data_IF_490645711240
#
_entry.id   IF_490645711240
#
_cell.length_a   1.000
_cell.length_b   1.000
_cell.length_c   1.000
_cell.angle_alpha   90.00
_cell.angle_beta   90.00
_cell.angle_gamma   90.00
#
_symmetry.space_group_name_H-M   'P 1'
#
loop_
_entity.id
_entity.type
_entity.pdbx_description
1 polymer ?
#
# COMPACT_ATOMS: atom_id res chain seq x y z
N UNK A 1 26.30 -48.03 -48.11
CA UNK A 1 25.46 -47.75 -48.36
C UNK A 1 24.73 -47.92 -46.87
N UNK A 2 25.08 -48.83 -46.34
CA UNK A 2 23.55 -49.19 -44.78
C UNK A 2 24.12 -48.54 -43.39
N UNK A 3 25.46 -48.34 -43.54
CA UNK A 3 25.87 -47.05 -42.42
C UNK A 3 25.63 -46.12 -41.96
N UNK A 4 25.47 -45.21 -42.97
CA UNK A 4 24.44 -43.72 -42.96
C UNK A 4 22.98 -43.57 -42.13
N UNK A 5 22.02 -44.72 -42.69
CA UNK A 5 21.02 -44.57 -42.53
C UNK A 5 20.50 -44.61 -41.17
N UNK A 6 21.35 -45.86 -40.58
CA UNK A 6 21.29 -46.23 -38.93
C UNK A 6 21.42 -45.21 -38.42
N UNK A 7 22.57 -44.57 -38.71
CA UNK A 7 22.62 -43.10 -37.68
C UNK A 7 21.74 -42.30 -37.26
N UNK A 8 21.54 -42.22 -39.05
CA UNK A 8 20.50 -40.66 -39.47
C UNK A 8 18.88 -41.22 -38.12
N UNK A 9 18.69 -42.54 -38.23
CA UNK A 9 17.84 -43.07 -37.39
C UNK A 9 17.99 -42.74 -36.02
N UNK A 10 19.01 -43.25 -35.56
CA UNK A 10 19.26 -43.30 -34.03
C UNK A 10 19.25 -41.39 -33.71
N UNK A 11 19.72 -40.51 -34.26
CA UNK A 11 19.64 -39.01 -34.23
C UNK A 11 18.24 -38.72 -33.88
N UNK A 12 17.78 -38.99 -34.92
CA UNK A 12 16.04 -38.56 -34.75
C UNK A 12 15.46 -39.14 -33.90
N UNK A 13 15.65 -40.65 -33.44
CA UNK A 13 15.32 -41.04 -32.28
C UNK A 13 16.00 -40.23 -30.67
N UNK A 14 16.54 -39.82 -31.15
CA UNK A 14 17.20 -39.01 -29.39
C UNK A 14 17.03 -37.96 -29.55
N UNK A 15 16.81 -37.11 -30.72
CA UNK A 15 16.08 -36.01 -31.02
C UNK A 15 14.09 -36.01 -30.39
N UNK A 16 13.65 -37.44 -30.60
CA UNK A 16 12.40 -37.56 -30.48
C UNK A 16 11.97 -37.69 -29.10
N UNK A 17 13.22 -38.54 -28.46
CA UNK A 17 13.39 -38.57 -26.57
C UNK A 17 13.51 -37.25 -26.21
N UNK A 18 14.72 -36.28 -26.77
CA UNK A 18 14.83 -34.99 -26.13
C UNK A 18 13.60 -34.10 -26.34
N UNK A 19 12.95 -34.33 -26.80
CA UNK A 19 11.46 -33.20 -27.20
C UNK A 19 10.03 -34.06 -25.98
N UNK A 20 10.36 -35.43 -25.94
CA UNK A 20 9.47 -35.84 -25.35
C UNK A 20 10.03 -35.56 -23.54
N UNK A 21 11.31 -35.29 -23.75
CA UNK A 21 11.63 -34.88 -21.54
C UNK A 21 11.55 -33.48 -22.13
N UNK A 22 11.48 -32.55 -22.97
CA UNK A 22 10.51 -31.20 -22.70
C UNK A 22 9.55 -31.17 -21.87
N UNK A 23 9.37 -30.86 -20.80
CA UNK A 23 7.88 -30.50 -20.10
C UNK A 23 7.31 -29.18 -21.10
N UNK A 24 6.15 -30.02 -21.24
CA UNK A 24 5.67 -28.94 -22.17
C UNK A 24 4.54 -28.10 -21.03
N UNK A 25 5.27 -26.86 -20.87
CA UNK A 25 4.08 -25.92 -19.87
C UNK A 25 2.86 -25.43 -20.50
N UNK A 26 2.74 -25.44 -21.59
CA UNK A 26 1.34 -24.94 -22.24
C UNK A 26 0.17 -25.78 -21.87
N UNK A 27 0.67 -27.27 -22.10
CA UNK A 27 -0.31 -28.59 -21.00
C UNK A 27 -0.82 -28.18 -19.21
N UNK A 28 -0.65 -27.05 -18.95
CA UNK A 28 -0.90 -26.47 -17.46
C UNK A 28 -2.39 -26.55 -17.21
N UNK A 29 -2.84 -26.88 -15.87
CA UNK A 29 -4.35 -26.66 -15.91
C UNK A 29 -4.19 -25.08 -15.44
N UNK A 30 -5.36 -24.21 -15.82
CA UNK A 30 -5.68 -23.03 -15.77
C UNK A 30 -5.37 -22.17 -14.21
N UNK A 31 -5.78 -23.79 -13.47
CA UNK A 31 -5.59 -23.09 -11.64
C UNK A 31 -3.73 -22.95 -11.12
N UNK A 32 -3.46 -23.79 -12.03
CA UNK A 32 -1.95 -23.99 -11.79
C UNK A 32 -1.16 -22.61 -12.48
N UNK A 33 -1.33 -22.67 -13.72
CA UNK A 33 -1.18 -21.26 -14.27
C UNK A 33 -1.83 -19.89 -13.75
N UNK A 34 -2.75 -19.84 -12.90
CA UNK A 34 -3.39 -18.80 -12.24
C UNK A 34 -2.17 -18.79 -10.72
N UNK A 35 -1.86 -19.62 -10.54
CA UNK A 35 -1.20 -19.50 -9.08
C UNK A 35 0.41 -19.37 -9.42
N UNK A 36 0.89 -19.39 -10.69
CA UNK A 36 2.12 -19.35 -10.84
C UNK A 36 2.25 -17.75 -11.49
N UNK A 37 1.32 -17.02 -12.20
CA UNK A 37 1.14 -15.90 -12.75
C UNK A 37 0.78 -14.74 -11.52
N UNK A 38 0.06 -14.98 -10.63
CA UNK A 38 -0.29 -14.28 -9.19
C UNK A 38 1.16 -14.68 -8.38
N UNK A 39 2.22 -14.85 -8.48
CA UNK A 39 3.91 -14.80 -8.16
C UNK A 39 4.34 -13.55 -8.83
N UNK A 40 3.83 -12.89 -9.76
CA UNK A 40 4.47 -12.21 -10.65
C UNK A 40 4.47 -10.41 -10.61
N UNK A 41 4.74 -9.81 -10.47
CA UNK A 41 4.47 -8.50 -10.66
C UNK A 41 3.14 -7.76 -11.18
N UNK A 42 2.42 -7.20 -10.50
CA UNK A 42 1.47 -6.24 -11.74
C UNK A 42 1.73 -5.76 -13.04
N UNK A 43 2.99 -5.41 -13.24
CA UNK A 43 3.96 -4.99 -14.66
C UNK A 43 4.30 -6.39 -15.43
N UNK A 44 4.39 -7.51 -14.69
CA UNK A 44 5.22 -8.49 -15.44
C UNK A 44 3.78 -9.62 -15.90
N UNK A 45 2.95 -9.37 -15.73
CA UNK A 45 1.84 -9.84 -15.80
C UNK A 45 0.85 -8.73 -17.20
N UNK A 46 0.85 -7.92 -17.06
CA UNK A 46 0.57 -6.75 -18.05
C UNK A 46 1.48 -6.82 -18.91
N UNK A 47 2.86 -6.42 -19.02
CA UNK A 47 3.47 -6.28 -20.03
C UNK A 47 4.57 -7.33 -20.81
N UNK A 48 4.51 -8.82 -20.03
CA UNK A 48 4.72 -10.13 -20.31
C UNK A 48 3.88 -11.00 -20.71
N UNK A 49 3.63 -11.74 -19.52
CA UNK A 49 2.28 -12.74 -19.44
C UNK A 49 1.53 -12.70 -20.27
N UNK A 50 0.76 -11.84 -20.63
CA UNK A 50 -0.09 -12.43 -20.88
C UNK A 50 -0.01 -11.69 -22.60
N UNK A 51 1.18 -11.65 -23.45
CA UNK A 51 1.60 -11.69 -24.29
C UNK A 51 2.77 -13.14 -25.29
N UNK A 52 2.42 -13.84 -23.53
CA UNK A 52 3.35 -15.19 -23.70
C UNK A 52 2.87 -16.66 -24.56
N UNK A 53 1.38 -16.70 -24.73
CA UNK A 53 0.45 -17.77 -25.36
C UNK A 53 -1.19 -17.22 -24.92
N UNK A 54 -1.91 -18.04 -25.71
CA UNK A 54 -2.91 -17.65 -25.95
C UNK A 54 -3.82 -17.94 -24.52
N UNK A 55 -3.65 -19.27 -23.76
CA UNK A 55 -3.64 -19.43 -22.49
C UNK A 55 -3.65 -18.62 -21.23
N UNK A 56 -2.45 -17.96 -20.96
CA UNK A 56 -1.92 -17.31 -19.91
C UNK A 56 -2.55 -15.50 -19.90
N UNK A 57 -3.15 -15.54 -21.67
CA UNK A 57 -3.46 -14.47 -21.88
C UNK A 57 -5.12 -14.33 -21.40
N UNK A 58 -5.91 -15.58 -21.32
CA UNK A 58 -6.65 -15.83 -21.38
C UNK A 58 -7.28 -15.70 -19.31
N UNK A 59 -5.77 -16.35 -18.61
CA UNK A 59 -6.27 -15.96 -17.40
C UNK A 59 -5.84 -14.61 -16.79
N UNK A 60 -5.07 -13.68 -17.34
CA UNK A 60 -4.87 -12.86 -17.12
C UNK A 60 -5.74 -11.75 -17.46
N UNK A 61 -6.51 -12.28 -18.21
CA UNK A 61 -8.01 -11.39 -18.30
C UNK A 61 -9.12 -12.09 -17.31
N UNK A 62 -8.69 -13.17 -16.51
CA UNK A 62 -9.84 -13.53 -15.15
C UNK A 62 -9.73 -12.47 -14.57
N UNK A 63 -11.17 -11.98 -14.32
CA UNK A 63 -11.19 -10.61 -12.87
C UNK A 63 -10.66 -11.28 -11.57
N UNK A 64 -10.51 -12.75 -11.07
CA UNK A 64 -10.05 -13.27 -10.22
C UNK A 64 -8.42 -13.04 -9.70
N UNK A 65 -7.78 -12.76 -11.00
CA UNK A 65 -6.20 -12.54 -11.36
C UNK A 65 -6.46 -11.09 -10.46
N UNK A 66 -6.94 -9.59 -10.36
CA UNK A 66 -6.93 -8.67 -10.35
C UNK A 66 -8.32 -8.16 -8.77
N UNK A 67 -7.98 -9.03 -8.06
CA UNK A 67 -8.50 -9.24 -6.62
C UNK A 67 -7.96 -8.39 -5.86
N UNK A 68 -6.68 -8.15 -5.99
CA UNK A 68 -5.12 -7.79 -4.69
C UNK A 68 -4.24 -7.48 -5.78
N UNK A 69 -4.01 -5.99 -5.61
CA UNK A 69 -3.49 -5.05 -6.28
C UNK A 69 -2.65 -4.32 -5.46
N UNK A 70 -1.09 -4.39 -5.59
CA UNK A 70 0.14 -3.61 -5.24
C UNK A 70 0.18 -2.42 -6.11
N UNK A 71 0.40 -1.33 -6.16
CA UNK A 71 1.13 -0.48 -6.89
C UNK A 71 1.77 0.14 -6.03
N UNK A 72 2.64 0.55 -4.97
CA UNK A 72 3.10 0.78 -4.07
C UNK A 72 4.87 1.13 -4.85
N UNK A 73 5.41 -0.05 -5.09
CA UNK A 73 7.02 0.05 -5.77
C UNK A 73 6.77 0.37 -7.23
N UNK A 74 5.53 1.01 -7.29
CA UNK A 74 6.02 1.11 -9.10
C UNK A 74 6.49 2.41 -9.79
N UNK A 75 7.74 2.36 -9.16
CA UNK A 75 8.84 3.38 -9.42
C UNK A 75 8.54 3.84 -10.93
N UNK A 76 8.75 5.48 -10.82
CA UNK A 76 8.43 6.22 -11.86
C UNK A 76 9.76 5.93 -12.74
N UNK A 77 9.04 5.49 -14.07
CA UNK A 77 9.70 5.76 -15.82
C UNK A 77 8.49 5.14 -16.60
N UNK A 78 8.39 6.52 -17.51
CA UNK A 78 7.83 6.26 -18.50
C UNK A 78 7.03 5.39 -19.04
N UNK A 79 5.90 5.36 -18.02
CA UNK A 79 4.80 4.63 -18.44
C UNK A 79 3.09 5.31 -17.61
N UNK A 80 2.51 5.49 -18.32
CA UNK A 80 0.61 6.00 -17.27
C UNK A 80 0.68 5.09 -16.70
N UNK A 81 0.90 5.35 -15.79
CA UNK A 81 0.59 4.66 -14.06
C UNK A 81 -0.76 5.07 -14.32
N UNK A 82 -1.55 6.10 -13.87
CA UNK A 82 -2.92 6.21 -13.93
C UNK A 82 -3.87 5.14 -15.14
N UNK A 83 -3.38 5.54 -16.36
CA UNK A 83 -4.22 4.75 -17.26
C UNK A 83 -3.82 3.28 -17.15
N UNK A 84 -2.74 2.42 -16.41
CA UNK A 84 -2.36 1.25 -16.20
C UNK A 84 -3.19 1.20 -15.35
N UNK A 85 -3.44 1.70 -13.89
CA UNK A 85 -4.19 1.24 -12.79
C UNK A 85 -6.20 1.62 -13.11
N UNK A 86 -6.47 2.36 -14.05
CA UNK A 86 -7.73 2.50 -14.54
C UNK A 86 -8.03 0.74 -15.01
N UNK A 87 -7.14 0.25 -16.12
CA UNK A 87 -6.44 -0.59 -16.75
C UNK A 87 -6.81 -2.36 -16.30
N UNK A 88 -6.36 -2.36 -15.20
CA UNK A 88 -6.67 -3.13 -13.84
C UNK A 88 -7.77 -3.18 -13.18
N UNK A 89 -8.16 -1.83 -12.83
CA UNK A 89 -9.87 -2.13 -12.18
C UNK A 89 -10.77 -2.42 -13.58
N UNK A 90 -10.72 -2.07 -14.48
CA UNK A 90 -11.39 -2.82 -15.23
C UNK A 90 -11.37 -4.30 -15.99
N UNK A 91 -10.46 -4.43 -15.74
CA UNK A 91 -10.13 -6.23 -15.75
C UNK A 91 -10.79 -6.84 -14.29
N UNK A 92 -10.45 -6.24 -13.31
CA UNK A 92 -11.30 -6.47 -11.88
C UNK A 92 -12.66 -6.83 -12.13
N UNK A 93 -13.79 -5.98 -13.05
CA UNK A 93 -14.77 -6.17 -13.18
C UNK A 93 -15.67 -5.98 -11.84
N UNK A 94 -15.25 -5.57 -10.75
CA UNK A 94 -16.08 -4.74 -9.71
C UNK A 94 -15.88 -5.89 -8.54
N UNK A 95 -14.93 -7.17 -8.68
CA UNK A 95 -14.36 -7.95 -8.04
C UNK A 95 -12.75 -7.68 -7.15
N UNK A 96 -12.47 -6.15 -7.29
CA UNK A 96 -11.21 -5.67 -6.57
C UNK A 96 -11.47 -5.66 -4.94
N UNK A 97 -10.76 -6.33 -4.34
CA UNK A 97 -10.96 -6.59 -2.63
C UNK A 97 -10.10 -5.63 -2.16
N UNK A 98 -8.48 -5.76 -2.56
CA UNK A 98 -7.29 -4.64 -1.68
C UNK A 98 -6.71 -4.06 -2.97
N UNK A 99 -6.72 -2.85 -2.67
CA UNK A 99 -5.46 -2.05 -3.83
C UNK A 99 -4.40 -1.23 -2.43
N UNK A 100 -2.97 -1.14 -3.14
CA UNK A 100 -2.23 -0.21 -2.80
C UNK A 100 -2.08 0.98 -3.97
N UNK A 101 -2.30 1.86 -3.70
CA UNK A 101 -1.32 2.81 -4.88
C UNK A 101 -0.50 3.55 -4.28
N UNK A 102 0.67 4.10 -4.49
CA UNK A 102 1.45 4.92 -4.23
C UNK A 102 1.76 6.16 -5.24
N UNK A 103 2.10 7.51 -4.94
CA UNK A 103 3.13 8.77 -5.88
C UNK A 103 2.21 8.63 -7.25
N UNK A 104 1.42 8.46 -7.77
CA UNK A 104 0.76 8.86 -9.15
C UNK A 104 -0.80 9.35 -8.48
N UNK A 105 -1.20 8.63 -7.45
CA UNK A 105 -2.80 8.55 -6.82
C UNK A 105 -3.24 10.22 -7.03
N UNK A 106 -4.33 10.67 -8.13
CA UNK A 106 -5.07 11.71 -7.96
C UNK A 106 -6.72 11.55 -7.60
N UNK A 107 -7.42 12.88 -7.67
CA UNK A 107 -8.56 12.72 -6.88
C UNK A 107 -9.48 12.02 -7.65
N UNK A 108 -9.01 12.24 -9.35
CA UNK A 108 -9.91 11.83 -10.35
C UNK A 108 -9.45 9.75 -10.47
N UNK A 109 -8.54 9.36 -9.81
CA UNK A 109 -8.53 8.19 -9.88
C UNK A 109 -8.82 7.79 -8.85
N UNK A 110 -8.85 7.97 -7.43
CA UNK A 110 -9.24 7.42 -6.58
C UNK A 110 -11.33 7.36 -6.72
N UNK A 111 -11.69 8.29 -7.32
CA UNK A 111 -12.96 8.38 -7.41
C UNK A 111 -13.35 7.59 -8.65
N UNK A 112 -12.65 6.99 -9.60
CA UNK A 112 -12.65 6.34 -10.67
C UNK A 112 -12.96 4.87 -9.56
N UNK A 113 -11.77 4.36 -9.32
CA UNK A 113 -11.87 3.09 -8.36
C UNK A 113 -13.04 3.02 -7.62
N UNK A 114 -13.70 3.74 -6.69
CA UNK A 114 -14.42 4.16 -6.05
C UNK A 114 -15.99 3.37 -6.79
N UNK A 115 -16.09 4.19 -8.04
CA UNK A 115 -17.24 4.07 -8.63
C UNK A 115 -17.22 2.79 -9.27
N UNK A 116 -15.90 1.93 -9.57
CA UNK A 116 -15.96 0.60 -10.32
C UNK A 116 -15.82 -0.87 -9.28
N UNK A 117 -15.40 -0.20 -8.18
CA UNK A 117 -15.17 -1.04 -6.93
C UNK A 117 -15.46 -1.06 -5.51
N UNK A 118 -16.56 -0.75 -5.68
CA UNK A 118 -17.63 -0.29 -4.00
C UNK A 118 -17.32 -1.62 -2.86
N UNK A 119 -17.10 -2.79 -3.37
CA UNK A 119 -16.64 -4.09 -2.61
C UNK A 119 -15.35 -4.03 -1.94
N UNK A 120 -14.41 -2.89 -1.93
CA UNK A 120 -13.17 -3.30 -1.28
C UNK A 120 -13.24 -3.14 -0.19
N UNK A 121 -12.27 -3.59 0.28
CA UNK A 121 -11.90 -4.25 1.92
C UNK A 121 -11.07 -3.78 2.48
N UNK A 122 -9.84 -3.28 1.73
CA UNK A 122 -8.42 -2.90 1.89
C UNK A 122 -8.17 -2.13 1.00
N UNK A 123 -7.46 -0.76 1.32
CA UNK A 123 -7.26 0.56 1.07
C UNK A 123 -5.85 0.64 1.35
N UNK A 124 -5.31 0.81 0.60
CA UNK A 124 -3.65 1.95 0.90
C UNK A 124 -3.33 2.59 0.26
N UNK A 125 -3.01 4.15 0.34
CA UNK A 125 -2.95 5.34 -0.03
C UNK A 125 -1.41 6.01 0.27
N UNK A 126 -0.59 6.03 -0.24
CA UNK A 126 0.70 6.96 0.02
C UNK A 126 0.88 8.38 -1.08
N UNK A 127 -0.11 9.16 -0.25
CA UNK A 127 -0.84 10.39 -0.51
C UNK A 127 0.61 11.59 -0.97
N UNK A 128 0.98 12.25 -2.11
CA UNK A 128 1.93 13.55 -2.22
C UNK A 128 0.85 14.28 -3.10
N UNK A 129 1.45 15.73 -3.23
CA UNK A 129 0.65 16.30 -3.76
C UNK A 129 0.42 16.34 -5.16
N UNK A 130 -0.25 16.21 -5.72
CA UNK A 130 -1.33 17.65 -6.13
C UNK A 130 -3.05 17.12 -5.16
N UNK A 131 -3.28 15.74 -4.20
CA UNK A 131 -4.02 15.82 -4.11
C UNK A 131 -4.98 16.82 -3.23
N UNK A 132 -6.09 16.27 -2.78
CA UNK A 132 -6.71 17.44 -1.80
C UNK A 132 -7.54 16.40 -1.18
N UNK A 133 -7.66 17.47 0.23
CA UNK A 133 -8.34 16.72 1.68
C UNK A 133 -9.83 16.11 1.33
N UNK A 134 -10.48 17.03 0.03
CA UNK A 134 -12.22 16.58 -0.18
C UNK A 134 -12.11 15.56 -0.89
N UNK A 135 -11.21 15.28 -1.99
CA UNK A 135 -10.96 14.46 -3.03
C UNK A 135 -11.02 13.03 -2.13
N UNK A 136 -10.10 12.96 -1.09
CA UNK A 136 -9.58 12.18 -0.34
C UNK A 136 -10.85 11.30 0.35
N UNK A 137 -12.00 12.21 0.75
CA UNK A 137 -12.37 12.61 1.92
C UNK A 137 -13.70 11.36 1.20
N UNK A 138 -13.98 12.24 -0.14
CA UNK A 138 -15.06 11.63 -1.17
C UNK A 138 -15.17 10.87 -1.83
N UNK A 139 -13.90 9.91 -2.06
CA UNK A 139 -13.45 8.82 -2.46
C UNK A 139 -13.52 7.39 -1.32
N UNK A 140 -12.60 7.90 0.06
CA UNK A 140 -13.23 7.28 0.92
C UNK A 140 -14.39 6.72 1.25
N UNK A 141 -15.62 7.79 1.55
CA UNK A 141 -16.68 7.82 1.95
C UNK A 141 -17.71 6.88 0.95
N UNK A 142 -16.93 6.13 -0.50
CA UNK A 142 -17.95 5.48 -1.41
C UNK A 142 -17.17 4.07 -0.73
N UNK A 143 -16.38 3.66 -0.28
CA UNK A 143 -16.32 2.33 0.44
C UNK A 143 -16.34 1.84 1.78
N UNK A 144 -18.00 1.36 2.25
CA UNK A 144 -18.95 1.23 3.25
C UNK A 144 -18.25 0.13 3.89
N UNK A 145 -17.60 -1.11 3.22
CA UNK A 145 -17.22 -2.56 3.47
C UNK A 145 -15.53 -2.76 4.00
N UNK A 146 -15.03 -1.02 4.01
CA UNK A 146 -13.63 -1.02 3.83
C UNK A 146 -13.38 -1.55 5.65
N UNK A 147 -12.25 -2.56 5.35
CA UNK A 147 -12.23 -3.01 7.09
C UNK A 147 -10.51 -2.80 7.30
N UNK A 148 -9.75 -2.61 6.25
CA UNK A 148 -8.39 -2.03 6.36
C UNK A 148 -8.42 -0.99 5.45
N UNK A 149 -7.55 0.38 6.46
CA UNK A 149 -7.31 1.70 5.85
C UNK A 149 -5.99 1.96 6.21
N UNK A 150 -4.69 1.98 5.18
CA UNK A 150 -3.98 2.55 5.76
C UNK A 150 -3.93 4.13 4.55
N UNK A 151 -3.02 4.95 5.16
CA UNK A 151 -3.02 6.50 4.60
C UNK A 151 -1.46 7.01 5.24
N UNK A 152 -0.74 6.58 3.95
CA UNK A 152 0.45 8.07 4.44
C UNK A 152 0.82 9.17 3.44
N UNK A 153 0.72 10.18 4.54
CA UNK A 153 0.58 11.64 4.11
C UNK A 153 1.70 12.66 4.33
N UNK A 154 2.30 13.40 4.04
CA UNK A 154 3.01 14.67 4.20
C UNK A 154 2.35 15.52 4.92
N UNK A 155 1.11 15.56 4.46
CA UNK A 155 0.35 17.55 4.79
C UNK A 155 -1.05 17.19 5.22
N UNK A 156 -1.62 16.19 4.78
CA UNK A 156 -3.28 16.03 4.52
C UNK A 156 -3.93 15.98 6.29
N UNK A 157 -4.71 16.86 6.60
CA UNK A 157 -5.58 16.78 7.63
C UNK A 157 -6.85 15.75 7.59
N UNK A 158 -7.09 14.61 7.81
CA UNK A 158 -8.17 13.95 7.96
C UNK A 158 -9.09 13.49 8.46
N UNK A 159 -10.45 13.78 8.09
CA UNK A 159 -11.64 13.73 8.86
C UNK A 159 -11.62 12.46 9.57
N UNK A 160 -11.01 11.68 10.62
CA UNK A 160 -11.39 10.64 11.11
C UNK A 160 -12.29 9.95 11.49
N UNK A 161 -13.34 11.19 11.71
CA UNK A 161 -14.86 10.87 12.35
C UNK A 161 -15.73 10.78 11.35
N UNK A 162 -15.16 11.33 10.21
CA UNK A 162 -16.61 11.40 9.10
C UNK A 162 -16.03 9.85 8.59
N UNK A 163 -14.74 9.36 8.41
CA UNK A 163 -14.08 8.51 8.06
C UNK A 163 -15.06 6.74 8.97
N UNK A 164 -14.57 7.02 9.97
CA UNK A 164 -15.19 6.41 11.14
C UNK A 164 -16.67 5.89 10.35
N UNK A 165 -17.54 7.07 10.35
CA UNK A 165 -18.80 7.07 10.41
C UNK A 165 -19.01 6.42 8.73
N UNK A 166 -18.55 6.80 7.59
CA UNK A 166 -18.27 6.14 6.48
C UNK A 166 -17.82 4.54 6.29
N UNK A 167 -17.01 4.52 7.29
CA UNK A 167 -16.75 2.85 6.88
C UNK A 167 -16.95 2.29 8.31
N UNK A 168 -18.08 1.94 9.14
CA UNK A 168 -18.38 1.59 10.20
C UNK A 168 -17.90 -0.23 10.25
N UNK A 169 -16.78 -0.90 9.29
CA UNK A 169 -16.46 -2.49 9.56
C UNK A 169 -14.66 -1.99 9.53
N UNK A 170 -14.15 -1.21 9.77
CA UNK A 170 -12.81 -0.96 9.93
C UNK A 170 -12.36 -1.10 11.51
N UNK A 171 -11.30 -2.43 10.70
CA UNK A 171 -10.29 -2.96 12.27
C UNK A 171 -9.34 -3.09 11.78
N UNK A 172 -8.62 -2.23 10.91
CA UNK A 172 -7.31 -1.78 10.59
C UNK A 172 -7.62 -0.17 10.27
N UNK A 173 -6.48 0.24 11.23
CA UNK A 173 -6.44 2.04 10.95
C UNK A 173 -4.60 1.96 10.75
N UNK A 174 -4.30 2.31 9.48
CA UNK A 174 -2.99 2.84 9.96
C UNK A 174 -2.68 4.19 9.34
N UNK A 175 -2.50 5.76 9.81
CA UNK A 175 -1.84 6.85 9.49
C UNK A 175 -0.79 6.85 9.84
N UNK A 176 0.26 7.40 9.12
CA UNK A 176 1.59 7.72 9.00
C UNK A 176 1.93 8.70 8.13
N UNK A 177 2.20 9.63 9.43
CA UNK A 177 2.79 11.39 8.74
C UNK A 177 4.19 10.63 8.25
N UNK A 178 4.78 11.94 7.73
CA UNK A 178 6.03 11.64 6.96
C UNK A 178 6.71 13.05 7.45
N UNK A 179 6.65 13.84 7.89
CA UNK A 179 7.30 15.05 8.89
C UNK A 179 7.11 16.21 7.35
N UNK A 180 6.33 17.35 8.37
CA UNK A 180 6.58 18.81 7.68
C UNK A 180 5.98 18.77 6.03
N UNK A 181 5.04 19.55 5.81
CA UNK A 181 5.30 20.44 4.67
C UNK A 181 5.66 21.79 4.25
N UNK A 182 6.74 21.85 4.01
CA UNK A 182 7.72 23.48 3.64
C UNK A 182 8.06 24.15 4.54
N UNK A 183 9.11 22.59 4.89
CA UNK A 183 10.31 22.67 5.64
C UNK A 183 11.09 22.11 4.51
N UNK A 184 12.54 22.53 4.11
CA UNK A 184 13.49 21.81 3.49
C UNK A 184 13.31 20.72 4.78
N UNK A 185 13.90 19.70 4.72
CA UNK A 185 15.23 18.51 5.05
C UNK A 185 14.22 17.03 5.45
N UNK A 186 14.64 16.33 3.73
CA UNK A 186 14.65 15.03 4.01
C UNK A 186 15.41 14.33 4.11
N UNK A 187 16.67 15.21 4.87
CA UNK A 187 18.13 14.54 5.49
C UNK A 187 17.68 14.05 7.68
N UNK A 188 16.83 14.64 8.11
CA UNK A 188 17.05 14.64 9.47
C UNK A 188 15.77 13.27 10.00
N UNK A 189 14.97 12.58 9.25
CA UNK A 189 14.52 11.65 9.44
C UNK A 189 15.37 10.31 10.21
N UNK A 190 16.76 10.88 9.83
CA UNK A 190 17.99 9.74 10.32
C UNK A 190 19.01 10.61 11.04
N UNK A 191 18.47 11.46 11.30
CA UNK A 191 19.33 12.58 12.58
C UNK A 191 18.60 12.49 14.01
N UNK A 192 17.57 12.17 13.82
CA UNK A 192 16.19 12.54 15.43
C UNK A 192 16.28 14.04 15.69
N UNK A 193 16.96 14.77 14.40
CA UNK A 193 16.79 16.47 14.79
C UNK A 193 15.41 17.12 14.03
N UNK A 194 14.59 16.01 14.16
CA UNK A 194 12.95 16.48 14.06
C UNK A 194 12.09 16.71 15.52
N UNK A 195 11.58 18.07 15.64
CA UNK A 195 11.11 18.15 16.98
C UNK A 195 10.08 17.27 17.01
N UNK A 196 9.66 16.87 18.08
CA UNK A 196 8.66 16.02 18.20
C UNK A 196 7.19 16.66 17.81
N UNK A 197 6.63 16.07 17.04
CA UNK A 197 4.94 16.66 16.70
C UNK A 197 4.57 17.29 17.61
N UNK A 198 3.72 18.73 17.87
CA UNK A 198 2.45 19.08 18.54
C UNK A 198 2.29 18.45 19.08
N UNK A 199 1.61 18.71 20.26
CA UNK A 199 0.80 17.86 20.86
C UNK A 199 -0.82 17.81 20.10
N UNK A 200 -0.98 16.73 20.77
CA UNK A 200 -2.37 16.34 19.33
C UNK A 200 -2.84 15.52 19.48
N UNK A 201 -4.78 15.05 20.37
CA UNK A 201 -5.29 14.25 20.51
C UNK A 201 -7.15 14.45 20.07
N UNK A 202 -7.13 15.24 18.86
CA UNK A 202 -8.36 15.37 17.96
C UNK A 202 -8.63 13.71 17.51
N UNK A 203 -7.30 13.36 17.06
CA UNK A 203 -7.59 12.56 16.14
C UNK A 203 -8.25 10.98 17.28
N UNK A 204 -7.22 11.36 18.20
CA UNK A 204 -7.60 10.37 19.13
C UNK A 204 -9.11 9.96 19.68
N UNK A 205 -9.67 11.36 19.57
CA UNK A 205 -11.07 11.52 20.00
C UNK A 205 -12.29 11.06 19.18
N UNK A 206 -11.66 11.33 17.65
CA UNK A 206 -12.45 10.81 16.21
C UNK A 206 -12.36 9.51 16.50
N UNK A 207 -10.93 9.09 16.46
CA UNK A 207 -11.19 7.35 16.44
C UNK A 207 -11.94 6.66 17.73
N UNK A 208 -11.94 7.20 18.77
CA UNK A 208 -12.49 6.54 19.93
C UNK A 208 -13.79 6.20 19.79
N UNK A 209 -14.41 8.08 19.05
CA UNK A 209 -15.93 8.22 19.17
C UNK A 209 -16.62 7.22 17.83
N UNK A 210 -16.13 6.98 16.53
CA UNK A 210 -16.58 6.69 15.68
C UNK A 210 -16.00 5.10 15.26
N UNK A 211 -15.03 4.48 15.44
CA UNK A 211 -14.14 3.62 15.11
C UNK A 211 -14.01 2.48 16.29
N UNK A 212 -15.15 1.86 16.69
CA UNK A 212 -15.10 1.01 18.29
C UNK A 212 -14.63 -0.49 17.88
N UNK A 213 -14.66 -0.91 16.80
CA UNK A 213 -14.36 -2.21 16.12
C UNK A 213 -13.02 -2.13 15.74
N UNK A 214 -12.02 -1.29 15.69
CA UNK A 214 -10.53 -1.25 15.58
C UNK A 214 -10.01 -2.38 16.34
N UNK A 215 -8.90 -3.31 15.70
CA UNK A 215 -8.21 -4.04 16.90
C UNK A 215 -6.57 -3.66 16.24
N UNK A 216 -6.28 -3.10 15.11
CA UNK A 216 -4.87 -2.59 14.46
C UNK A 216 -5.09 -1.78 14.65
N UNK A 217 -4.22 -0.42 15.38
CA UNK A 217 -3.87 0.91 15.16
C UNK A 217 -2.20 1.41 15.02
N UNK A 218 -2.03 2.23 14.04
CA UNK A 218 -0.79 2.29 13.94
C UNK A 218 -0.88 3.76 13.39
N UNK A 219 0.17 4.44 14.17
CA UNK A 219 0.18 6.04 14.25
C UNK A 219 1.20 6.37 14.23
N UNK A 220 2.22 6.33 13.13
CA UNK A 220 3.77 6.95 13.52
C UNK A 220 3.74 7.90 13.35
N UNK A 221 4.79 8.66 14.00
CA UNK A 221 4.81 10.15 14.02
C UNK A 221 3.62 11.02 14.39
N UNK A 222 2.58 10.37 14.97
CA UNK A 222 1.58 11.71 15.51
C UNK A 222 1.43 12.16 16.74
N UNK A 223 1.17 13.44 16.54
CA UNK A 223 1.17 13.92 17.82
C UNK A 223 0.73 13.36 19.52
N UNK A 224 0.43 12.45 19.05
CA UNK A 224 -0.52 12.02 20.52
C UNK A 224 -0.09 11.63 21.45
N UNK A 225 -0.60 12.26 22.77
CA UNK A 225 -0.22 12.32 24.27
C UNK A 225 -0.98 11.17 25.21
N UNK A 226 -0.76 10.98 26.36
CA UNK A 226 -1.05 10.08 27.12
C UNK A 226 -2.24 9.90 27.53
N UNK A 227 -3.03 11.49 26.90
CA UNK A 227 -4.37 11.18 27.42
C UNK A 227 -5.21 11.31 26.18
N UNK A 228 -4.65 11.33 25.34
CA UNK A 228 -5.28 10.73 23.58
C UNK A 228 -5.45 9.24 23.89
N UNK A 229 -3.97 8.43 24.02
CA UNK A 229 -4.02 7.47 23.90
C UNK A 229 -5.30 6.75 25.25
N UNK A 230 -5.21 7.29 26.20
CA UNK A 230 -6.20 6.25 27.41
C UNK A 230 -7.26 6.76 26.44
N UNK A 231 -7.84 7.83 25.84
CA UNK A 231 -9.22 7.93 25.11
C UNK A 231 -9.06 7.14 23.70
N UNK A 232 -8.47 6.42 23.66
CA UNK A 232 -8.41 5.46 22.17
C UNK A 232 -8.54 4.01 22.88
N UNK A 233 -7.73 3.80 24.14
CA UNK A 233 -7.88 2.57 24.95
C UNK A 233 -9.30 2.67 25.19
N UNK A 234 -10.30 3.65 25.87
CA UNK A 234 -11.58 3.60 26.64
C UNK A 234 -12.50 3.67 25.21
N UNK A 235 -12.24 4.03 23.85
CA UNK A 235 -13.58 3.83 22.84
C UNK A 235 -13.10 2.58 22.32
N UNK A 236 -12.35 2.05 21.63
CA UNK A 236 -11.56 0.82 20.73
C UNK A 236 -11.81 -0.23 22.23
N UNK A 237 -12.39 -1.40 22.35
CA UNK A 237 -11.76 -2.18 23.24
C UNK A 237 -11.80 -3.13 22.99
N UNK A 238 -11.81 -3.80 21.70
CA UNK A 238 -11.52 -4.65 20.92
C UNK A 238 -9.65 -4.28 20.19
N UNK A 239 -9.14 -3.52 20.46
CA UNK A 239 -7.39 -3.49 20.37
C UNK A 239 -6.83 -4.10 20.63
N UNK A 240 -5.79 -4.99 19.70
CA UNK A 240 -5.06 -5.89 20.04
C UNK A 240 -3.59 -5.38 19.81
N UNK A 241 -3.72 -4.93 18.46
CA UNK A 241 -2.19 -4.63 18.08
C UNK A 241 -2.07 -2.65 18.60
N UNK A 242 -1.25 -2.00 18.81
CA UNK A 242 -0.84 -0.43 18.92
C UNK A 242 0.74 -0.56 18.37
N UNK A 243 0.82 0.13 17.56
CA UNK A 243 1.90 0.72 17.24
C UNK A 243 2.57 2.75 17.08
N UNK A 244 2.49 3.02 18.25
CA UNK A 244 2.86 4.76 18.07
C UNK A 244 4.50 4.91 18.16
N UNK A 245 5.13 4.08 17.33
CA UNK A 245 6.38 4.41 17.02
C UNK A 245 6.63 5.57 16.73
N UNK A 246 7.89 6.39 17.54
CA UNK A 246 7.81 7.65 16.83
C UNK A 246 6.96 9.09 17.17
N UNK A 247 5.68 8.33 17.85
CA UNK A 247 5.06 9.25 18.66
C UNK A 247 5.47 9.43 20.38
N UNK A 248 6.48 10.84 20.42
CA UNK A 248 7.44 11.10 21.16
C UNK A 248 6.67 11.94 22.84
N UNK A 249 5.36 12.45 22.25
CA UNK A 249 4.46 12.57 23.25
C UNK A 249 3.82 11.63 24.39
N UNK A 250 3.97 10.35 24.21
CA UNK A 250 3.80 9.41 25.20
C UNK A 250 4.74 8.58 25.69
N UNK A 251 4.30 8.88 26.87
CA UNK A 251 5.58 8.29 28.08
C UNK A 251 4.55 6.94 28.70
N UNK A 252 5.10 5.92 27.93
CA UNK A 252 4.34 4.52 28.60
C UNK A 252 4.81 4.41 30.14
N UNK A 253 4.60 4.87 30.75
CA UNK A 253 4.67 4.33 32.12
C UNK A 253 3.77 4.49 33.42
N UNK A 254 3.99 3.65 34.35
CA UNK A 254 3.05 3.25 35.23
C UNK A 254 1.55 2.82 35.10
N UNK A 255 0.29 3.54 35.11
CA UNK A 255 -1.19 3.09 35.06
C UNK A 255 -0.95 2.12 33.50
N UNK A 256 -0.66 3.89 32.43
CA UNK A 256 -1.22 3.46 31.35
C UNK A 256 -0.01 2.06 30.59
N UNK A 257 1.29 1.87 30.94
CA UNK A 257 2.26 0.63 30.65
C UNK A 257 1.01 -0.45 30.94
N UNK A 258 0.70 -0.37 32.38
CA UNK A 258 0.26 -1.74 32.64
C UNK A 258 -1.31 -2.04 32.00
N UNK A 259 -1.57 -0.66 31.55
CA UNK A 259 -3.20 -1.06 30.83
C UNK A 259 -2.73 -1.45 29.46
N UNK A 260 -1.59 -0.80 29.01
CA UNK A 260 -1.05 -1.58 27.50
C UNK A 260 -1.32 -3.10 27.52
N UNK A 261 0.23 -3.58 28.40
CA UNK A 261 0.80 -4.39 28.47
C UNK A 261 -0.57 -5.39 28.62
N UNK A 262 -1.42 -5.21 29.39
CA UNK A 262 -2.81 -6.30 29.89
C UNK A 262 -3.73 -6.55 28.60
N UNK A 263 -3.91 -5.23 28.08
CA UNK A 263 -4.57 -5.19 26.54
C UNK A 263 -4.54 -5.54 25.24
N UNK A 264 -3.07 -4.92 24.97
CA UNK A 264 -2.66 -4.69 23.58
C UNK A 264 -1.37 -6.48 23.45
N UNK A 265 -1.69 -7.16 22.46
CA UNK A 265 -0.88 -8.32 22.32
C UNK A 265 0.46 -7.85 21.68
N UNK A 266 0.29 -6.84 20.56
CA UNK A 266 1.64 -6.68 19.97
C UNK A 266 2.00 -5.04 20.32
N UNK A 267 2.80 -4.66 20.71
CA UNK A 267 2.69 -3.38 21.19
C UNK A 267 4.36 -2.79 20.63
N UNK A 268 4.39 -1.58 19.42
CA UNK A 268 5.08 -1.18 19.10
C UNK A 268 5.54 0.74 19.91
N UNK A 269 6.32 0.73 20.65
CA UNK A 269 6.56 1.53 21.53
C UNK A 269 7.45 2.75 21.05
N UNK A 270 7.43 3.80 21.19
CA UNK A 270 7.55 5.67 20.48
C UNK A 270 9.37 4.87 20.19
N UNK A 271 9.97 4.19 21.15
CA UNK A 271 11.17 4.26 20.58
C UNK A 271 11.98 3.07 19.69
N UNK A 272 11.00 2.55 19.50
CA UNK A 272 10.80 0.88 18.79
C UNK A 272 11.24 1.31 17.13
N UNK A 273 12.24 0.51 16.69
CA UNK A 273 12.93 0.30 15.26
C UNK A 273 11.91 0.81 14.34
N UNK A 274 12.43 1.47 13.25
CA UNK A 274 11.18 1.61 11.90
C UNK A 274 11.55 1.22 10.93
N UNK A 275 12.66 0.45 11.34
CA UNK A 275 13.50 -0.65 10.20
C UNK A 275 12.80 -1.40 9.49
N UNK A 276 11.70 -1.67 9.75
CA UNK A 276 10.53 -2.97 8.71
C UNK A 276 9.46 -1.70 8.35
N UNK A 277 9.93 -0.90 8.76
CA UNK A 277 8.45 0.39 7.88
C UNK A 277 8.49 0.37 5.94
N UNK A 278 7.60 0.26 5.82
CA UNK A 278 7.82 0.00 3.84
C UNK A 278 8.08 1.81 3.50
N UNK A 279 7.37 2.83 3.96
CA UNK A 279 7.84 3.88 3.27
C UNK A 279 9.31 4.71 3.92
N UNK A 280 10.42 3.86 4.43
CA UNK A 280 11.43 4.10 4.23
C UNK A 280 11.84 4.69 3.05
N UNK A 281 11.89 5.79 2.38
CA UNK A 281 11.46 5.98 1.08
C UNK A 281 13.72 6.55 1.16
N UNK A 282 14.41 5.93 0.87
CA UNK A 282 15.90 5.99 0.70
C UNK A 282 16.07 7.29 -0.23
N UNK A 283 17.01 8.25 0.80
CA UNK A 283 17.49 9.36 -0.13
C UNK A 283 17.46 9.52 -1.02
N UNK A 284 17.69 8.48 -2.07
CA UNK A 284 17.86 8.61 -3.37
C UNK A 284 16.39 8.31 -4.43
N UNK A 285 15.57 7.74 -3.55
CA UNK A 285 13.97 8.24 -3.80
C UNK A 285 13.54 9.61 -3.91
N UNK A 286 13.59 9.93 -2.40
CA UNK A 286 13.47 11.65 -2.28
C UNK A 286 13.60 12.18 -3.21
N UNK A 287 15.47 12.42 -3.42
CA UNK A 287 15.93 13.19 -4.66
C UNK A 287 15.47 13.02 -5.83
N UNK A 288 15.02 11.91 -6.05
CA UNK A 288 14.45 11.92 -7.16
C UNK A 288 13.17 12.90 -7.92
N UNK A 289 12.25 12.10 -6.63
CA UNK A 289 10.68 13.04 -6.84
C UNK A 289 10.96 14.70 -6.34
N UNK A 290 11.75 14.98 -5.85
CA UNK A 290 12.08 16.30 -5.36
C UNK A 290 12.39 17.19 -6.80
N UNK A 291 13.49 16.68 -7.19
CA UNK A 291 14.25 16.87 -8.50
C UNK A 291 13.13 17.10 -9.91
N UNK A 292 12.03 16.16 -9.66
CA UNK A 292 11.00 16.45 -11.00
C UNK A 292 9.93 17.39 -10.56
N UNK A 293 9.95 17.10 -9.21
CA UNK A 293 8.34 17.93 -8.78
C UNK A 293 8.54 19.44 -8.78
N UNK A 294 9.86 19.72 -9.23
CA UNK A 294 10.18 21.05 -9.71
C UNK A 294 10.70 21.64 -8.38
N UNK A 295 11.26 21.10 -7.31
CA UNK A 295 11.16 22.26 -5.51
C UNK A 295 12.67 22.56 -5.83
N UNK A 296 13.42 22.07 -6.81
CA UNK A 296 15.02 22.73 -6.96
C UNK A 296 14.30 24.38 -7.60
N UNK A 297 13.77 24.49 -8.38
CA UNK A 297 13.47 25.30 -9.40
C UNK A 297 13.10 26.96 -9.18
N UNK A 298 12.57 27.07 -7.78
CA UNK A 298 12.65 28.72 -7.01
C UNK A 298 14.05 28.93 -6.30
N UNK A 299 14.97 28.92 -7.05
CA UNK A 299 15.67 30.00 -6.83
C UNK A 299 17.14 30.56 -7.85
N UNK A 300 16.27 30.74 -8.94
CA UNK A 300 17.13 32.08 -9.71
C UNK A 300 16.70 33.16 -9.04
N UNK A 301 18.27 33.75 -8.08
CA UNK A 301 18.14 34.05 -7.19
C UNK A 301 18.20 35.56 -8.96
N UNK A 302 17.82 36.85 -8.99
CA UNK A 302 17.92 37.82 -9.87
C UNK A 302 18.96 39.00 -9.17
N UNK A 303 20.14 38.42 -10.68
CA UNK A 303 21.54 39.41 -10.60
C UNK A 303 21.41 40.16 -11.54
#
# INVERSE_FOLDING_TARGET
MTTSTTLQSLFMKEDEERRKEQRNWLDLPPELTTSILLRLSVTDILFNAQKVCRQWRRVCKDPSMWQKINLRDCLFYQFDFEGMCRHIVDLSQGALLEINIGHFLSDSLLSYIADRSSNLKSLGLSIYEPMTNEGVMKGIAKFPWLETLEVFHSSFKLDLKAIGHACPQLKTLKLNFSGCPGHEIYLISQLDLIPPPVECDDDALAIAESMPKLRHLQLIWNGLTNTGLNVILDGCPHLEDLDVRKCFNIKLVGNLEKRCLERIKELRRPGDSTADYPYNIGLSTVLQIMIKCGFFRRHRVAC
#
